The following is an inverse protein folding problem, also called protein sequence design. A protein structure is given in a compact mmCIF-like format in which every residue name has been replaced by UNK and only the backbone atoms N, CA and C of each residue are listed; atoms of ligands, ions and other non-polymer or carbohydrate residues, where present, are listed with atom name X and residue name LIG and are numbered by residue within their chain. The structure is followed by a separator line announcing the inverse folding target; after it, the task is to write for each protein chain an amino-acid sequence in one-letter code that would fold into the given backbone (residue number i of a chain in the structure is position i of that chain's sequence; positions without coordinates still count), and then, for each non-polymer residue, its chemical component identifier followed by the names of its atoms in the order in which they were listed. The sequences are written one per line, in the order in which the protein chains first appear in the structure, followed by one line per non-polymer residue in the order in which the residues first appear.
data_IF_151431616798
#
_entry.id   IF_151431616798
#
_cell.length_a   1.000
_cell.length_b   1.000
_cell.length_c   1.000
_cell.angle_alpha   90.00
_cell.angle_beta   90.00
_cell.angle_gamma   90.00
#
_symmetry.space_group_name_H-M   'P 1'
#
loop_
_entity.id
_entity.type
_entity.pdbx_description
1 polymer ?
#
# COMPACT_ATOMS: atom_id res chain seq x y z
N UNK A 1 -1.31 28.71 0.26
CA UNK A 1 -0.51 28.14 1.40
C UNK A 1 -0.07 27.45 0.83
N UNK A 2 1.16 26.56 0.71
CA UNK A 2 2.08 24.78 1.14
C UNK A 2 2.06 25.03 2.61
N UNK A 3 1.50 23.58 3.16
CA UNK A 3 1.86 23.39 4.41
C UNK A 3 3.40 22.84 4.36
N UNK A 4 4.22 23.35 5.16
CA UNK A 4 5.39 22.30 5.35
C UNK A 4 5.30 21.19 6.55
N UNK A 5 4.76 20.01 5.57
CA UNK A 5 4.82 18.67 6.82
C UNK A 5 5.86 18.02 6.39
N UNK A 6 6.10 17.29 7.18
CA UNK A 6 7.20 15.67 7.25
C UNK A 6 6.19 15.01 6.30
N UNK A 7 6.95 14.43 4.80
CA UNK A 7 6.01 13.01 4.67
C UNK A 7 7.17 12.16 5.38
N UNK A 8 5.47 10.49 5.32
CA UNK A 8 6.00 9.44 6.00
C UNK A 8 5.20 8.84 4.82
N UNK A 9 6.04 7.11 5.31
CA UNK A 9 5.35 5.90 4.70
C UNK A 9 5.24 4.72 6.04
N UNK A 10 4.37 4.41 6.15
CA UNK A 10 4.26 3.25 6.58
C UNK A 10 3.60 1.73 6.03
N UNK A 11 4.11 0.78 6.35
CA UNK A 11 3.54 -1.07 6.02
C UNK A 11 3.16 -1.50 6.76
N UNK A 12 1.73 -1.96 6.70
CA UNK A 12 1.16 -2.89 7.70
C UNK A 12 1.19 -4.18 7.20
N UNK A 13 1.53 -4.60 8.36
CA UNK A 13 2.68 -6.44 7.94
C UNK A 13 0.96 -7.07 8.02
N UNK A 14 1.25 -8.23 7.07
CA UNK A 14 0.25 -9.15 7.36
C UNK A 14 -1.52 -8.95 6.65
N UNK A 15 -1.55 -7.69 6.27
CA UNK A 15 -2.71 -7.02 6.08
C UNK A 15 -4.22 -7.63 5.58
N UNK A 16 -3.84 -8.67 4.64
CA UNK A 16 -5.01 -9.78 4.45
C UNK A 16 -5.66 -11.06 5.46
N UNK A 17 -4.59 -11.20 6.13
CA UNK A 17 -4.81 -11.85 7.45
C UNK A 17 -5.92 -10.93 8.76
N UNK A 18 -5.49 -9.92 8.87
CA UNK A 18 -5.85 -8.74 9.56
C UNK A 18 -7.42 -8.33 9.31
N UNK A 19 -7.47 -7.90 7.47
CA UNK A 19 -9.12 -7.91 7.82
C UNK A 19 -10.22 -8.48 8.10
N UNK A 20 -11.38 -7.65 7.76
CA UNK A 20 -12.55 -8.19 8.78
C UNK A 20 -12.68 -10.07 7.94
N UNK A 21 -13.72 -10.34 9.11
CA UNK A 21 -14.32 -11.73 8.29
C UNK A 21 -15.27 -11.65 7.31
N UNK A 22 -14.62 -12.86 6.53
CA UNK A 22 -15.75 -12.86 5.80
C UNK A 22 -17.20 -13.35 6.34
N UNK A 23 -18.24 -12.84 4.90
CA UNK A 23 -19.76 -12.92 5.47
C UNK A 23 -20.11 -14.36 5.10
N UNK A 24 -19.32 -15.22 4.86
CA UNK A 24 -19.59 -17.12 3.92
C UNK A 24 -18.57 -17.41 4.53
N UNK A 25 -18.88 -19.29 4.33
CA UNK A 25 -18.32 -19.96 5.16
C UNK A 25 -17.50 -20.38 3.90
N UNK A 26 -15.82 -20.35 4.17
CA UNK A 26 -14.92 -20.66 2.80
C UNK A 26 -13.78 -21.61 4.11
N UNK A 27 -13.57 -23.18 3.17
CA UNK A 27 -13.01 -24.23 3.55
C UNK A 27 -12.16 -24.39 2.41
N UNK A 28 -11.04 -24.77 3.06
CA UNK A 28 -9.25 -25.02 2.53
C UNK A 28 -9.37 -26.84 3.41
N UNK A 29 -8.56 -27.64 2.46
CA UNK A 29 -7.93 -29.03 2.73
C UNK A 29 -6.97 -28.44 3.32
N UNK A 30 -6.16 -28.80 4.44
CA UNK A 30 -4.77 -28.57 5.27
C UNK A 30 -3.49 -29.22 3.90
N UNK A 31 -2.34 -28.57 4.32
CA UNK A 31 -1.71 -29.19 3.04
C UNK A 31 -0.83 -30.58 3.29
N UNK A 32 -0.72 -31.21 2.13
CA UNK A 32 -0.34 -32.54 1.89
C UNK A 32 0.40 -33.44 3.40
N UNK A 33 1.05 -32.55 3.89
CA UNK A 33 2.15 -33.15 4.86
C UNK A 33 1.12 -32.82 6.55
N UNK A 34 -0.18 -32.58 5.73
CA UNK A 34 -0.62 -32.32 7.34
C UNK A 34 -0.20 -31.25 8.17
N UNK A 35 -1.18 -30.92 9.11
CA UNK A 35 -0.94 -29.97 10.34
C UNK A 35 -0.61 -30.61 11.61
N UNK A 36 -0.22 -29.84 12.66
CA UNK A 36 -0.20 -30.44 14.20
C UNK A 36 -1.37 -30.03 14.99
N UNK A 37 -1.96 -31.30 15.50
CA UNK A 37 -3.46 -31.36 15.97
C UNK A 37 -4.31 -31.27 15.04
N UNK A 38 -4.57 -31.40 13.47
CA UNK A 38 -5.76 -31.61 12.91
C UNK A 38 -5.82 -32.86 12.48
N UNK A 39 -6.88 -33.99 12.44
CA UNK A 39 -7.06 -34.97 12.08
C UNK A 39 -7.16 -34.83 10.58
N UNK A 40 -6.76 -36.13 10.02
CA UNK A 40 -7.05 -36.44 8.38
C UNK A 40 -7.95 -36.26 7.90
N UNK A 41 -8.52 -35.89 6.96
CA UNK A 41 -9.09 -35.24 6.10
C UNK A 41 -10.61 -34.47 6.84
N UNK A 42 -10.13 -33.61 7.93
CA UNK A 42 -10.43 -32.49 9.00
C UNK A 42 -10.08 -31.02 7.14
N UNK A 43 -11.68 -30.33 7.50
CA UNK A 43 -11.40 -28.87 6.22
C UNK A 43 -11.10 -27.71 7.28
N UNK A 44 -10.47 -26.85 6.96
CA UNK A 44 -10.00 -25.84 7.98
C UNK A 44 -10.99 -24.78 7.35
N UNK A 45 -11.70 -24.44 7.92
CA UNK A 45 -12.39 -22.72 8.22
C UNK A 45 -11.55 -21.49 7.93
N UNK A 46 -11.44 -20.73 6.70
CA UNK A 46 -11.31 -19.69 6.55
C UNK A 46 -11.83 -18.77 7.08
N UNK A 47 -11.55 -17.76 8.14
CA UNK A 47 -12.29 -16.62 8.76
C UNK A 47 -11.85 -15.77 8.13
N UNK A 48 -10.91 -14.80 8.22
CA UNK A 48 -10.24 -13.84 7.22
C UNK A 48 -9.61 -14.12 6.38
N UNK A 49 -9.38 -12.98 5.50
CA UNK A 49 -8.55 -12.86 4.07
C UNK A 49 -7.44 -13.44 4.37
N UNK A 50 -6.80 -13.94 3.37
CA UNK A 50 -5.77 -14.99 3.10
C UNK A 50 -4.92 -14.61 1.37
N UNK A 51 -4.02 -14.42 1.57
CA UNK A 51 -3.34 -14.33 0.26
C UNK A 51 -4.00 -15.41 -0.90
N UNK A 52 -4.05 -15.15 -2.16
CA UNK A 52 -4.80 -15.71 -3.08
C UNK A 52 -6.42 -15.69 -3.21
N UNK A 53 -6.79 -15.59 -2.27
CA UNK A 53 -8.11 -15.27 -1.93
C UNK A 53 -8.55 -13.80 -2.40
N UNK A 54 -9.93 -13.93 -3.58
CA UNK A 54 -10.27 -12.84 -4.36
C UNK A 54 -10.81 -11.27 -3.55
N UNK A 55 -11.39 -12.08 -2.63
CA UNK A 55 -12.13 -10.76 -1.72
C UNK A 55 -11.05 -10.31 -0.41
N UNK A 56 -10.09 -10.72 -0.31
CA UNK A 56 -8.95 -10.53 0.75
C UNK A 56 -8.27 -8.74 0.83
N UNK A 57 -8.30 -8.37 -0.34
CA UNK A 57 -7.81 -7.26 -0.71
C UNK A 57 -9.45 -6.33 -0.06
N UNK A 58 -10.22 -6.35 -0.42
CA UNK A 58 -11.61 -5.76 -0.16
C UNK A 58 -11.99 -5.82 1.52
N UNK A 59 -11.69 -7.03 1.86
CA UNK A 59 -11.97 -7.35 3.10
C UNK A 59 -10.42 -6.56 4.24
N UNK A 60 -9.78 -6.73 3.47
CA UNK A 60 -8.48 -5.67 4.21
C UNK A 60 -9.06 -4.11 4.27
N UNK A 61 -9.11 -3.66 2.97
CA UNK A 61 -9.47 -1.92 2.54
C UNK A 61 -10.29 -1.98 3.65
N UNK A 62 -11.58 -2.61 3.88
CA UNK A 62 -12.83 -2.21 4.76
C UNK A 62 -12.32 -2.13 6.22
N UNK A 63 -11.95 -2.90 6.62
CA UNK A 63 -10.73 -3.27 8.17
C UNK A 63 -10.00 -1.88 8.16
N UNK A 64 -9.40 -1.59 7.14
CA UNK A 64 -7.94 -0.12 7.31
C UNK A 64 -9.23 1.41 7.08
N UNK A 65 -9.97 1.22 6.54
CA UNK A 65 -10.83 2.58 6.32
C UNK A 65 -11.48 2.31 7.70
N UNK A 66 -12.04 1.65 8.09
CA UNK A 66 -12.88 1.87 9.66
C UNK A 66 -11.64 2.21 10.53
N UNK A 67 -10.80 1.96 10.68
CA UNK A 67 -9.78 2.02 11.65
C UNK A 67 -9.20 3.40 11.10
N UNK A 68 -9.09 4.56 10.37
CA UNK A 68 -9.33 5.65 9.73
C UNK A 68 -10.17 6.63 10.02
N UNK A 69 -11.23 6.10 10.17
CA UNK A 69 -12.48 7.11 10.67
C UNK A 69 -12.10 7.13 11.56
N UNK A 70 -12.39 6.01 12.25
CA UNK A 70 -12.05 5.88 14.13
C UNK A 70 -11.02 6.96 14.34
N UNK A 71 -9.92 7.05 13.82
CA UNK A 71 -9.42 8.11 14.22
C UNK A 71 -9.41 9.26 13.95
N UNK A 72 -10.37 9.35 12.68
CA UNK A 72 -10.90 10.83 12.74
C UNK A 72 -10.86 11.30 11.25
N UNK A 73 -10.21 10.43 10.76
CA UNK A 73 -9.85 11.06 8.94
C UNK A 73 -10.96 10.76 8.54
N UNK A 74 -11.65 11.23 7.86
CA UNK A 74 -12.61 11.71 6.28
C UNK A 74 -12.29 11.51 4.95
N UNK A 75 -13.00 10.15 4.61
CA UNK A 75 -12.87 9.56 3.20
C UNK A 75 -13.01 10.52 1.90
N UNK A 76 -11.86 10.86 1.36
CA UNK A 76 -12.85 12.02 0.30
C UNK A 76 -13.49 11.36 -0.76
N UNK A 77 -14.45 11.94 -1.31
CA UNK A 77 -15.22 11.55 -1.99
C UNK A 77 -15.05 11.27 -3.48
N UNK A 78 -13.89 12.28 -4.01
CA UNK A 78 -13.37 12.70 -5.39
C UNK A 78 -12.21 11.31 -5.34
N UNK A 79 -11.57 10.64 -4.09
CA UNK A 79 -10.49 10.05 -4.73
C UNK A 79 -10.32 9.14 -3.27
N UNK A 80 -11.37 7.59 -3.87
CA UNK A 80 -10.82 6.79 -2.90
C UNK A 80 -9.40 6.33 -2.00
N UNK A 81 -9.53 5.69 -1.08
CA UNK A 81 -8.38 5.77 -0.36
C UNK A 81 -7.46 6.20 -0.23
N UNK A 82 -8.08 7.70 -0.35
CA UNK A 82 -7.02 9.29 0.23
C UNK A 82 -8.34 9.62 1.79
N UNK A 83 -7.58 9.81 2.77
CA UNK A 83 -8.20 10.11 3.94
C UNK A 83 -7.17 11.48 4.12
N UNK A 84 -8.50 12.70 4.85
CA UNK A 84 -8.27 13.73 5.30
C UNK A 84 -8.51 14.03 6.99
N UNK A 85 -7.84 14.84 7.75
CA UNK A 85 -7.90 15.04 8.88
C UNK A 85 -8.45 16.75 9.24
N UNK A 86 -9.25 16.47 9.82
CA UNK A 86 -9.66 18.08 9.96
C UNK A 86 -9.78 18.29 11.03
N UNK A 87 -9.10 19.80 11.76
CA UNK A 87 -8.98 19.83 13.37
C UNK A 87 -10.32 21.12 12.59
N UNK A 88 -11.57 20.96 13.82
CA UNK A 88 -13.27 21.45 14.03
C UNK A 88 -13.06 22.55 14.82
N UNK A 89 -11.88 22.83 15.42
CA UNK A 89 -11.75 23.75 16.70
C UNK A 89 -12.01 25.44 16.37
N UNK A 90 -12.04 25.55 15.20
CA UNK A 90 -12.08 26.85 14.78
C UNK A 90 -13.68 26.98 13.82
N UNK A 91 -13.73 27.99 13.12
CA UNK A 91 -15.09 28.32 12.56
C UNK A 91 -14.50 27.69 11.31
N UNK A 92 -14.07 27.39 10.90
CA UNK A 92 -13.46 26.94 9.48
C UNK A 92 -12.78 25.78 9.86
N UNK A 93 -13.07 24.46 9.35
CA UNK A 93 -12.23 23.32 9.44
C UNK A 93 -10.86 23.37 8.41
N UNK A 94 -9.72 23.00 9.39
CA UNK A 94 -8.64 23.37 9.12
C UNK A 94 -7.81 22.09 8.91
N UNK A 95 -7.23 21.86 7.57
CA UNK A 95 -6.96 20.88 7.32
C UNK A 95 -5.55 20.12 8.06
N UNK A 96 -5.33 18.97 8.82
CA UNK A 96 -4.43 19.18 9.61
C UNK A 96 -3.53 17.48 9.04
N UNK A 97 -3.72 16.97 8.50
CA UNK A 97 -3.36 15.57 8.12
C UNK A 97 -4.07 15.16 6.48
N UNK A 98 -3.22 14.48 5.76
CA UNK A 98 -3.36 13.38 4.67
C UNK A 98 -3.04 12.18 5.19
N UNK A 99 -3.71 11.26 4.29
CA UNK A 99 -2.61 9.78 4.38
C UNK A 99 -3.60 8.93 3.13
N UNK A 100 -2.70 8.29 2.38
CA UNK A 100 -3.23 7.68 1.30
C UNK A 100 -2.80 6.38 1.41
N UNK A 101 -3.99 5.50 0.78
CA UNK A 101 -3.46 4.01 1.62
C UNK A 101 -3.83 2.92 0.07
N UNK A 102 -2.72 2.89 -0.14
CA UNK A 102 -2.65 1.26 -1.46
C UNK A 102 -2.55 -0.29 -0.33
N UNK A 103 -3.18 -0.73 -0.61
CA UNK A 103 -3.17 -2.52 -0.19
C UNK A 103 -2.56 -2.24 1.17
N UNK A 104 -1.61 -3.10 2.08
CA UNK A 104 -0.71 -2.78 2.64
C UNK A 104 0.28 -1.17 2.94
N UNK A 105 0.50 -0.57 2.30
CA UNK A 105 1.38 0.43 2.27
C UNK A 105 0.13 1.95 2.24
N UNK A 106 0.45 2.57 3.47
CA UNK A 106 0.48 3.92 3.35
C UNK A 106 1.57 4.89 3.27
N UNK A 107 1.02 6.39 2.64
CA UNK A 107 1.78 7.41 2.79
C UNK A 107 0.80 8.85 3.14
N UNK A 108 1.57 9.23 4.09
CA UNK A 108 0.82 10.17 4.61
C UNK A 108 1.61 11.79 5.20
N UNK A 109 1.19 12.67 5.35
CA UNK A 109 1.68 14.03 5.69
C UNK A 109 0.67 14.46 7.08
N UNK A 110 1.54 15.07 7.75
CA UNK A 110 0.51 15.56 9.12
C UNK A 110 1.41 16.52 9.93
N UNK A 111 0.64 17.47 10.91
CA UNK A 111 1.07 18.63 11.72
C UNK A 111 0.15 18.50 13.02
N UNK A 112 1.49 18.02 14.09
CA UNK A 112 0.20 19.23 15.38
C UNK A 112 -0.13 17.59 16.06
N UNK A 113 -0.84 18.03 17.19
CA UNK A 113 -1.12 16.87 18.45
C UNK A 113 -2.30 15.80 18.11
N UNK A 114 -3.44 16.53 17.45
CA UNK A 114 -4.35 15.66 16.38
C UNK A 114 -3.82 14.64 15.60
N UNK A 115 -2.64 15.12 14.90
CA UNK A 115 -2.70 13.96 13.70
C UNK A 115 -1.91 13.12 14.44
N UNK A 116 -0.93 13.59 15.13
CA UNK A 116 0.24 12.38 16.43
C UNK A 116 -0.91 11.57 16.88
N UNK A 117 -2.16 11.63 17.47
CA UNK A 117 -2.91 11.06 18.66
C UNK A 117 -3.88 10.39 17.15
N UNK A 118 -3.89 10.44 16.10
CA UNK A 118 -4.53 9.78 15.19
C UNK A 118 -3.74 8.70 14.79
N UNK A 119 -2.95 8.83 13.90
CA UNK A 119 -1.27 8.10 13.81
C UNK A 119 -0.89 7.30 15.19
N UNK A 120 -0.80 7.47 15.79
CA UNK A 120 -1.03 6.29 17.64
C UNK A 120 -1.96 5.47 17.77
N UNK A 121 -3.50 5.67 17.09
CA UNK A 121 -4.30 5.04 17.10
C UNK A 121 -4.15 3.90 15.82
N UNK A 122 -3.61 4.68 14.70
CA UNK A 122 -3.51 3.50 13.57
C UNK A 122 -2.38 2.07 14.07
N UNK A 123 -1.21 3.17 14.72
CA UNK A 123 0.02 1.76 14.93
C UNK A 123 -0.92 0.93 16.30
N UNK A 124 -1.64 1.57 16.83
CA UNK A 124 -2.25 0.95 18.19
C UNK A 124 -3.19 -0.53 17.46
N UNK A 125 -3.51 -0.67 15.66
CA UNK A 125 -4.43 -1.38 15.98
C UNK A 125 -4.12 -2.53 14.46
N UNK A 126 -2.75 -1.99 13.87
CA UNK A 126 -1.98 -2.72 12.99
C UNK A 126 -0.49 -3.00 13.77
N UNK A 127 -0.20 -4.51 13.17
CA UNK A 127 1.25 -4.49 13.08
C UNK A 127 2.06 -3.70 12.26
N UNK A 128 2.72 -2.54 12.58
CA UNK A 128 3.81 -1.77 11.36
C UNK A 128 4.76 -2.98 10.96
N UNK A 129 5.20 -2.64 9.64
CA UNK A 129 6.55 -3.48 9.43
C UNK A 129 7.19 -2.42 9.39
N UNK A 130 7.26 -1.24 8.49
CA UNK A 130 8.28 -0.47 8.36
C UNK A 130 7.77 1.02 8.07
N UNK A 131 8.35 2.16 9.32
CA UNK A 131 7.88 3.29 8.77
C UNK A 131 9.18 4.07 8.74
N UNK A 132 8.65 5.04 7.20
CA UNK A 132 10.46 5.95 7.22
C UNK A 132 9.48 7.64 6.85
N UNK A 133 10.50 8.26 6.89
CA UNK A 133 10.24 9.65 6.40
C UNK A 133 11.25 10.39 6.00
N UNK A 134 10.86 11.50 4.93
CA UNK A 134 11.58 12.43 4.34
C UNK A 134 12.22 11.75 3.05
N UNK A 135 12.88 10.71 3.67
CA UNK A 135 13.07 9.78 2.06
C UNK A 135 12.55 8.07 1.94
N UNK A 136 11.82 7.98 1.19
CA UNK A 136 10.92 6.56 1.10
C UNK A 136 11.06 5.85 -0.23
N UNK A 137 10.46 4.79 -0.39
CA UNK A 137 9.91 3.95 -1.84
C UNK A 137 8.60 4.07 -1.55
N UNK A 138 7.60 4.99 -2.06
CA UNK A 138 6.61 4.14 -2.26
C UNK A 138 5.86 3.92 -3.78
N UNK A 139 5.48 2.77 -3.94
CA UNK A 139 4.72 2.29 -5.15
C UNK A 139 5.97 2.19 -6.29
N UNK A 140 6.96 1.41 -5.91
CA UNK A 140 8.42 1.44 -6.90
C UNK A 140 9.00 2.49 -7.10
N UNK A 141 8.55 4.16 -6.21
CA UNK A 141 9.40 5.11 -6.87
C UNK A 141 9.86 5.84 -5.59
N UNK A 142 11.05 6.40 -5.54
CA UNK A 142 11.47 7.10 -4.60
C UNK A 142 10.86 8.56 -4.26
N UNK A 143 10.50 8.49 -3.41
CA UNK A 143 10.37 10.15 -2.92
C UNK A 143 11.23 10.64 -1.90
N UNK A 144 11.89 11.32 -2.04
CA UNK A 144 12.80 12.38 -0.98
C UNK A 144 12.18 13.88 -1.15
N UNK A 145 12.02 14.42 0.45
CA UNK A 145 11.12 15.72 0.77
C UNK A 145 12.94 16.00 1.09
N UNK A 146 13.08 17.31 0.48
CA UNK A 146 14.13 18.00 0.80
C UNK A 146 14.17 19.19 2.20
N UNK A 147 14.97 19.69 2.41
CA UNK A 147 14.69 20.68 3.92
C UNK A 147 14.09 21.94 3.98
N UNK A 148 13.84 22.27 2.51
CA UNK A 148 12.40 23.40 1.67
C UNK A 148 11.36 22.98 1.41
N UNK A 149 11.20 21.46 2.12
CA UNK A 149 9.63 21.06 1.87
C UNK A 149 9.34 20.53 0.40
N UNK A 150 10.37 20.74 -0.58
CA UNK A 150 10.04 20.41 -1.81
C UNK A 150 10.18 18.72 -1.74
N UNK A 151 9.58 18.25 -2.76
CA UNK A 151 9.56 16.91 -3.19
C UNK A 151 10.21 16.64 -4.50
N UNK A 152 11.48 15.65 -4.42
CA UNK A 152 11.65 14.74 -5.52
C UNK A 152 10.42 13.05 -5.66
N UNK A 153 10.67 12.83 -7.22
CA UNK A 153 9.54 11.83 -6.93
C UNK A 153 10.43 11.07 -8.50
N UNK A 154 11.62 10.01 -8.31
CA UNK A 154 12.04 9.38 -9.20
C UNK A 154 11.79 7.96 -9.35
N UNK A 155 12.44 6.99 -10.79
CA UNK A 155 12.40 5.67 -10.83
C UNK A 155 13.70 5.06 -11.06
N UNK A 156 15.35 5.97 -10.44
CA UNK A 156 16.53 5.80 -10.50
C UNK A 156 16.63 4.08 -10.61
N UNK A 157 15.99 3.80 -9.50
CA UNK A 157 16.50 2.73 -9.04
C UNK A 157 15.88 1.44 -9.87
N UNK A 158 14.97 1.95 -10.79
CA UNK A 158 14.01 1.27 -11.57
C UNK A 158 14.55 1.08 -12.75
N UNK A 159 15.30 2.11 -13.40
CA UNK A 159 15.62 2.75 -14.49
C UNK A 159 17.30 1.66 -14.28
N UNK A 160 17.99 2.07 -13.49
CA UNK A 160 19.40 1.38 -12.97
C UNK A 160 19.08 -0.11 -13.31
N UNK A 161 18.06 -1.09 -12.79
CA UNK A 161 17.80 -2.19 -12.61
C UNK A 161 17.46 -2.67 -14.33
N UNK A 162 17.15 -2.21 -15.09
CA UNK A 162 16.71 -2.21 -16.32
C UNK A 162 17.26 -2.96 -17.49
N UNK A 163 17.47 -4.18 -17.65
CA UNK A 163 18.40 -5.03 -18.53
C UNK A 163 18.81 -4.60 -20.04
N UNK A 164 19.88 -4.04 -20.49
CA UNK A 164 20.25 -3.34 -21.47
C UNK A 164 19.76 -4.67 -22.64
N UNK A 165 18.46 -4.63 -23.66
CA UNK A 165 18.18 -5.20 -24.69
C UNK A 165 19.29 -5.21 -25.64
N UNK A 166 19.85 -5.91 -26.04
CA UNK A 166 21.29 -5.88 -27.20
C UNK A 166 20.22 -6.32 -28.13
N UNK A 167 19.96 -5.51 -29.25
CA UNK A 167 20.09 -4.93 -30.77
C UNK A 167 21.01 -5.34 -31.74
N UNK A 168 20.83 -6.76 -32.35
CA UNK A 168 22.17 -7.01 -32.91
C UNK A 168 22.19 -6.02 -34.24
N UNK A 169 23.61 -5.44 -34.82
CA UNK A 169 22.99 -4.33 -36.60
C UNK A 169 22.25 -4.58 -36.88
N UNK A 170 22.90 -5.62 -37.63
CA UNK A 170 21.92 -6.27 -38.55
C UNK A 170 20.27 -6.13 -38.40
N UNK A 171 19.83 -6.23 -37.17
CA UNK A 171 18.37 -6.07 -36.97
C UNK A 171 18.13 -4.86 -36.55
N UNK A 172 19.07 -3.79 -36.49
CA UNK A 172 18.65 -2.35 -36.37
C UNK A 172 18.51 -1.84 -37.82
N UNK A 173 19.16 -2.26 -38.88
CA UNK A 173 18.66 -1.89 -40.04
C UNK A 173 17.95 -2.16 -40.94
N UNK A 174 16.60 -3.66 -40.39
CA UNK A 174 15.48 -3.78 -40.66
C UNK A 174 14.01 -2.98 -39.83
N UNK A 175 14.23 -2.03 -39.29
CA UNK A 175 13.39 -0.86 -38.08
C UNK A 175 11.62 -1.37 -38.96
N UNK A 176 11.79 -1.91 -40.20
CA UNK A 176 10.06 -1.98 -40.34
C UNK A 176 9.61 -3.46 -40.21
N UNK A 177 10.78 -4.69 -40.04
CA UNK A 177 10.07 -5.89 -40.41
C UNK A 177 9.73 -6.12 -38.81
N UNK A 178 8.70 -7.50 -39.08
CA UNK A 178 7.89 -7.60 -37.79
C UNK A 178 9.02 -7.96 -36.61
N UNK A 179 8.70 -8.09 -35.48
CA UNK A 179 9.26 -8.65 -34.26
C UNK A 179 9.17 -9.95 -34.51
N UNK A 180 10.87 -10.61 -33.84
CA UNK A 180 10.26 -12.10 -34.33
C UNK A 180 9.64 -12.64 -32.79
N UNK A 181 9.43 -13.95 -33.08
CA UNK A 181 9.08 -14.39 -31.55
C UNK A 181 9.97 -14.12 -30.16
N UNK A 182 10.97 -14.42 -30.22
CA UNK A 182 12.05 -13.95 -29.61
C UNK A 182 11.85 -12.83 -28.83
N UNK A 183 11.73 -11.49 -29.87
CA UNK A 183 12.07 -10.42 -29.52
C UNK A 183 10.88 -9.84 -28.89
N UNK A 184 9.53 -10.66 -29.20
CA UNK A 184 8.68 -10.18 -28.02
C UNK A 184 8.34 -10.54 -26.75
N UNK A 185 9.35 -12.04 -26.45
CA UNK A 185 9.53 -12.56 -25.65
C UNK A 185 10.62 -11.59 -24.65
N UNK A 186 11.15 -10.86 -25.29
CA UNK A 186 12.06 -10.40 -24.39
C UNK A 186 11.54 -8.63 -24.01
N UNK A 187 10.28 -8.04 -24.61
CA UNK A 187 10.06 -7.29 -24.33
C UNK A 187 8.67 -7.20 -23.21
#
# INVERSE_FOLDING_TARGET
CLKKRQLGTLDCKTAFLTGRKHDRDIYCRPPKDGLPGVAPGSLLKIVKGAYGLREAPRLWYLKARDTLLDAGFEEMQTARACFVLHDRKESEPVNVGMLVLHVDDACYAGEGPMFEKAMEHIRSKFTIGKEEHGEFTFLGRRVKQNSDFSVEIDQHDYVKALERVVVARERRQQSTSPLTSKELHDY
#
